data_IF_053485877057
#
_entry.id   IF_053485877057
#
_cell.length_a   1.000
_cell.length_b   1.000
_cell.length_c   1.000
_cell.angle_alpha   90.00
_cell.angle_beta   90.00
_cell.angle_gamma   90.00
#
_symmetry.space_group_name_H-M   'P 1'
#
loop_
_entity.id
_entity.type
_entity.pdbx_description
1 polymer ?
#
# COMPACT_ATOMS: atom_id res chain seq x y z
N UNK A 1 11.98 8.84 8.64
CA UNK A 1 12.54 9.28 7.24
C UNK A 1 13.63 9.83 8.07
N UNK A 2 14.70 9.24 7.70
CA UNK A 2 16.41 10.46 8.35
C UNK A 2 16.78 11.52 7.72
N UNK A 3 15.69 12.10 7.04
CA UNK A 3 15.72 13.45 6.46
C UNK A 3 17.25 13.95 6.05
N UNK A 4 17.88 12.79 5.18
CA UNK A 4 19.50 12.96 4.03
C UNK A 4 20.09 12.53 5.25
N UNK A 5 20.21 12.15 6.65
CA UNK A 5 21.25 11.09 6.96
C UNK A 5 20.86 10.09 7.43
N UNK A 6 21.81 8.79 7.56
CA UNK A 6 21.67 7.69 7.54
C UNK A 6 22.57 7.00 8.66
N UNK A 7 22.34 5.57 8.88
CA UNK A 7 23.14 5.00 10.14
C UNK A 7 23.45 3.25 9.89
N UNK A 8 24.44 3.02 9.97
CA UNK A 8 24.74 1.52 9.86
C UNK A 8 24.05 0.56 9.87
N UNK A 9 22.81 0.55 10.94
CA UNK A 9 21.77 -0.32 10.92
C UNK A 9 20.40 -0.48 10.14
N UNK A 10 20.65 1.25 9.49
CA UNK A 10 19.32 1.22 8.27
C UNK A 10 19.45 0.67 7.17
N UNK A 11 21.06 1.47 6.68
CA UNK A 11 21.52 0.26 5.27
C UNK A 11 21.77 -0.98 5.48
N UNK A 12 21.95 -2.05 6.65
CA UNK A 12 22.39 -3.24 6.90
C UNK A 12 20.87 -3.81 6.60
N UNK A 13 20.00 -3.09 7.43
CA UNK A 13 18.50 -3.69 7.11
C UNK A 13 17.93 -3.50 5.47
N UNK A 14 17.81 -2.43 5.04
CA UNK A 14 17.74 -2.39 3.51
C UNK A 14 18.41 -3.10 2.62
N UNK A 15 19.90 -3.69 2.48
CA UNK A 15 20.50 -4.74 1.91
C UNK A 15 19.85 -5.74 2.07
N UNK A 16 19.47 -5.96 3.21
CA UNK A 16 18.49 -7.92 3.53
C UNK A 16 17.80 -8.11 3.22
N UNK A 17 16.36 -6.60 2.51
CA UNK A 17 15.43 -6.34 2.05
C UNK A 17 15.53 -6.48 1.28
N UNK A 18 16.23 -5.90 0.45
CA UNK A 18 16.93 -6.02 -1.32
C UNK A 18 17.19 -7.50 -1.64
N UNK A 19 17.68 -8.27 -0.93
CA UNK A 19 17.75 -9.62 -1.22
C UNK A 19 17.10 -10.44 -0.90
N UNK A 20 16.30 -10.32 -0.14
CA UNK A 20 14.86 -10.93 0.32
C UNK A 20 13.73 -11.12 -0.45
N UNK A 21 13.78 -9.66 -1.19
CA UNK A 21 12.55 -9.43 -2.57
C UNK A 21 13.28 -9.89 -4.13
N UNK A 22 11.79 -9.87 -4.78
CA UNK A 22 12.01 -10.39 -5.88
C UNK A 22 13.20 -9.51 -6.70
N UNK A 23 14.16 -9.65 -7.97
CA UNK A 23 15.07 -9.24 -8.51
C UNK A 23 14.45 -7.92 -8.57
N UNK A 24 13.81 -7.24 -8.94
CA UNK A 24 13.31 -6.22 -9.42
C UNK A 24 13.44 -5.38 -8.59
N UNK A 25 12.95 -5.32 -7.63
CA UNK A 25 13.25 -4.61 -5.93
C UNK A 25 14.21 -4.42 -5.38
N UNK A 26 15.03 -3.27 -5.70
CA UNK A 26 16.07 -2.51 -5.68
C UNK A 26 16.01 -1.81 -4.43
N UNK A 27 15.18 -0.86 -4.39
CA UNK A 27 15.32 0.34 -3.79
C UNK A 27 14.12 0.12 -2.27
N UNK A 28 14.63 0.83 -1.13
CA UNK A 28 14.16 0.49 0.03
C UNK A 28 13.58 2.06 0.91
N UNK A 29 12.25 2.03 0.91
CA UNK A 29 11.87 3.25 1.35
C UNK A 29 11.16 3.17 2.93
N UNK A 30 11.53 3.26 4.07
CA UNK A 30 11.47 2.98 5.47
C UNK A 30 10.19 3.71 6.03
N UNK A 31 9.13 3.28 6.76
CA UNK A 31 7.86 4.07 7.00
C UNK A 31 7.66 3.10 8.58
N UNK A 32 7.22 4.18 9.44
CA UNK A 32 7.10 3.54 10.55
C UNK A 32 5.60 2.78 11.49
N UNK A 33 5.02 2.44 10.04
CA UNK A 33 3.41 1.80 10.23
C UNK A 33 3.44 0.98 8.53
N UNK A 34 2.83 0.09 9.08
CA UNK A 34 2.23 -0.77 7.39
C UNK A 34 1.41 0.29 6.43
N UNK A 35 0.13 1.25 7.12
CA UNK A 35 -0.72 2.21 7.05
C UNK A 35 0.30 3.30 6.18
N UNK A 36 1.18 3.49 6.91
CA UNK A 36 2.21 4.84 6.76
C UNK A 36 3.12 4.27 5.24
N UNK A 37 3.35 2.90 4.87
CA UNK A 37 4.20 2.54 3.71
C UNK A 37 2.71 2.21 2.91
N UNK A 38 1.82 1.72 3.54
CA UNK A 38 0.58 2.51 1.70
C UNK A 38 0.74 3.16 1.67
N UNK A 39 0.63 4.75 2.48
CA UNK A 39 0.54 5.86 2.05
C UNK A 39 1.49 6.50 0.89
N UNK A 40 2.71 5.95 1.27
CA UNK A 40 4.00 6.05 0.34
C UNK A 40 4.15 5.69 -0.97
N UNK A 41 3.74 4.14 -0.72
CA UNK A 41 3.32 3.30 -2.30
C UNK A 41 2.41 3.90 -3.21
N UNK A 42 0.75 4.53 -2.34
CA UNK A 42 0.04 5.45 -3.51
C UNK A 42 0.95 6.62 -3.62
N UNK A 43 1.42 7.22 -3.08
CA UNK A 43 2.22 8.72 -3.44
C UNK A 43 3.44 8.33 -4.70
N UNK A 44 3.73 6.96 -4.61
CA UNK A 44 5.17 6.64 -5.21
C UNK A 44 3.97 6.04 -7.13
N UNK A 45 3.11 5.84 -6.94
CA UNK A 45 2.71 5.32 -7.85
C UNK A 45 1.98 6.45 -8.75
N UNK A 46 1.32 7.33 -8.22
CA UNK A 46 0.75 8.64 -8.58
C UNK A 46 1.85 9.01 -9.39
N UNK A 47 2.71 9.49 -8.71
CA UNK A 47 4.12 10.21 -9.43
C UNK A 47 4.65 9.62 -10.40
N UNK A 48 4.98 8.41 -10.75
CA UNK A 48 5.54 7.71 -11.30
C UNK A 48 4.53 8.39 -12.87
N UNK A 49 3.18 8.13 -12.61
CA UNK A 49 2.74 8.40 -13.82
C UNK A 49 2.34 9.54 -14.34
N UNK A 50 2.48 10.68 -13.09
CA UNK A 50 2.64 12.24 -13.34
C UNK A 50 4.21 12.37 -14.23
N UNK A 51 5.07 11.68 -13.62
CA UNK A 51 6.30 12.21 -14.47
C UNK A 51 6.56 11.44 -15.54
N UNK A 52 5.59 10.56 -16.14
CA UNK A 52 5.26 10.36 -17.49
C UNK A 52 4.69 11.46 -18.19
N UNK A 53 3.80 12.47 -17.70
CA UNK A 53 2.74 13.36 -18.19
C UNK A 53 1.38 12.33 -18.49
N UNK A 54 1.10 11.62 -17.51
CA UNK A 54 -0.42 10.69 -18.03
C UNK A 54 -1.15 10.65 -16.38
N UNK A 55 -2.29 11.41 -16.72
CA UNK A 55 -2.91 11.52 -15.59
C UNK A 55 -3.90 10.28 -15.04
N UNK A 56 -3.27 9.40 -14.60
CA UNK A 56 -3.29 8.39 -13.87
C UNK A 56 -3.92 8.53 -12.24
N UNK A 57 -4.92 9.01 -11.71
CA UNK A 57 -5.28 9.24 -10.47
C UNK A 57 -6.15 8.11 -9.58
N UNK A 58 -6.44 6.94 -9.90
CA UNK A 58 -7.39 5.85 -9.88
C UNK A 58 -6.68 5.12 -9.61
N UNK A 59 -6.53 4.06 -7.94
CA UNK A 59 -5.93 2.84 -7.84
C UNK A 59 -7.10 1.78 -8.10
N UNK A 60 -6.40 0.57 -8.60
CA UNK A 60 -7.38 -1.01 -8.17
C UNK A 60 -7.08 -1.44 -7.12
N UNK A 61 -8.07 -2.05 -6.83
CA UNK A 61 -7.96 -3.01 -5.27
C UNK A 61 -8.90 -3.76 -5.28
N UNK A 62 -8.83 -4.75 -4.94
CA UNK A 62 -9.72 -6.33 -4.49
C UNK A 62 -10.76 -5.84 -3.51
N UNK A 63 -12.01 -6.01 -3.71
CA UNK A 63 -12.95 -6.30 -2.29
C UNK A 63 -12.26 -7.53 -1.76
N UNK A 64 -12.77 -7.05 -0.23
CA UNK A 64 -12.40 -7.43 0.67
C UNK A 64 -10.87 -7.40 0.93
N UNK A 65 -10.26 -6.47 0.85
CA UNK A 65 -8.83 -6.00 1.30
C UNK A 65 -8.66 -5.26 2.22
N UNK A 66 -7.78 -5.50 3.05
CA UNK A 66 -7.30 -4.17 4.18
C UNK A 66 -5.75 -3.56 3.83
N UNK A 67 -5.85 -2.49 3.98
CA UNK A 67 -4.26 -1.75 3.28
C UNK A 67 -3.87 -0.83 4.71
N UNK A 68 -4.93 -0.74 5.62
CA UNK A 68 -4.62 0.17 6.69
C UNK A 68 -5.72 1.24 6.81
N UNK A 69 -5.36 2.09 8.05
CA UNK A 69 -6.18 3.24 8.78
C UNK A 69 -6.12 4.33 8.36
N UNK A 70 -5.19 5.13 7.97
CA UNK A 70 -4.47 6.28 7.61
C UNK A 70 -5.51 6.75 6.35
N UNK A 71 -6.19 7.29 6.14
CA UNK A 71 -7.07 8.24 4.65
C UNK A 71 -6.45 7.45 3.51
N UNK A 72 -5.41 7.81 2.94
CA UNK A 72 -5.20 6.91 1.41
C UNK A 72 -5.23 5.66 1.62
N UNK A 73 -4.84 4.99 2.87
CA UNK A 73 -4.50 3.54 2.81
C UNK A 73 -6.24 3.20 2.83
N UNK A 74 -7.20 3.58 3.22
CA UNK A 74 -8.51 3.28 4.19
C UNK A 74 -9.23 3.50 2.61
N UNK A 75 -8.74 4.27 1.57
CA UNK A 75 -9.68 4.83 0.34
C UNK A 75 -9.26 3.35 -0.41
N UNK A 76 -8.16 2.74 -0.22
CA UNK A 76 -8.06 1.52 -1.12
C UNK A 76 -8.29 0.21 -0.43
N UNK A 77 -8.82 0.42 0.83
CA UNK A 77 -9.56 -1.40 1.41
C UNK A 77 -11.10 -1.14 0.66
N UNK A 78 -11.56 -1.85 1.07
CA UNK A 78 -13.08 -2.63 0.85
C UNK A 78 -13.81 -1.57 1.16
N UNK A 79 -14.74 -1.28 0.18
CA UNK A 79 -15.85 0.31 0.83
C UNK A 79 -16.79 0.26 2.10
N UNK A 80 -17.26 -1.51 1.54
CA UNK A 80 -18.43 -1.75 1.95
C UNK A 80 -17.92 -2.53 3.53
N UNK A 81 -17.06 -3.32 3.69
CA UNK A 81 -16.76 -3.95 5.05
C UNK A 81 -16.40 -3.05 6.09
N UNK A 82 -16.67 -3.30 7.52
CA UNK A 82 -16.29 -3.05 9.00
C UNK A 82 -16.47 -1.17 8.93
N UNK A 83 -15.39 -0.86 9.35
CA UNK A 83 -15.25 0.44 10.10
C UNK A 83 -15.36 1.53 8.70
N UNK A 84 -14.86 1.59 7.31
CA UNK A 84 -14.35 2.03 6.51
C UNK A 84 -15.96 2.70 5.42
N UNK A 85 -17.08 2.01 6.20
CA UNK A 85 -17.89 2.58 5.77
C UNK A 85 -18.54 4.02 6.03
N UNK A 86 -18.12 3.82 7.36
CA UNK A 86 -18.66 5.64 7.60
C UNK A 86 -17.58 6.42 6.93
N UNK A 87 -16.64 6.18 6.65
CA UNK A 87 -15.99 7.20 5.99
C UNK A 87 -15.81 7.36 4.40
N UNK A 88 -17.15 7.08 4.07
CA UNK A 88 -17.22 6.80 2.44
C UNK A 88 -17.55 8.24 1.53
N UNK A 89 -17.66 9.43 2.43
CA UNK A 89 -17.70 10.86 2.40
C UNK A 89 -16.07 11.59 2.13
N UNK A 90 -15.59 11.37 2.71
CA UNK A 90 -14.01 11.78 3.25
C UNK A 90 -12.96 10.77 2.50
N UNK A 91 -13.10 10.09 1.78
CA UNK A 91 -12.06 9.23 1.00
C UNK A 91 -11.98 9.20 -0.63
N UNK A 92 -10.70 9.19 -0.93
CA UNK A 92 -10.45 9.37 -2.48
C UNK A 92 -11.03 8.46 -3.10
N UNK A 93 -12.59 8.37 -4.20
CA UNK A 93 -12.55 7.30 -5.16
C UNK A 93 -12.03 5.95 -5.27
N UNK A 94 -11.47 5.17 -5.90
CA UNK A 94 -11.13 4.39 -6.50
C UNK A 94 -11.81 3.63 -6.83
N UNK A 95 -11.16 2.20 -7.55
CA UNK A 95 -11.59 1.31 -8.58
C UNK A 95 -11.93 -0.09 -7.68
N UNK A 96 -12.66 -0.76 -7.51
CA UNK A 96 -12.58 -1.94 -7.00
C UNK A 96 -13.21 -3.31 -7.84
N UNK A 97 -12.49 -4.21 -8.00
CA UNK A 97 -12.68 -5.66 -8.71
C UNK A 97 -13.34 -6.61 -7.73
N UNK A 98 -13.40 -7.60 -8.13
CA UNK A 98 -14.24 -8.83 -6.98
C UNK A 98 -13.25 -9.66 -6.89
N UNK A 99 -13.05 -9.78 -5.53
CA UNK A 99 -11.65 -10.93 -5.43
C UNK A 99 -11.95 -12.58 -6.02
N UNK A 100 -11.01 -12.65 -5.86
CA UNK A 100 -11.42 -14.67 -6.72
C UNK A 100 -11.79 -15.07 -5.26
N UNK A 101 -12.89 -15.99 -6.10
CA UNK A 101 -13.93 -17.34 -5.48
C UNK A 101 -12.70 -18.16 -4.18
N UNK A 102 -11.24 -17.58 -3.63
CA UNK A 102 -10.80 -18.66 -3.11
C UNK A 102 -11.73 -19.41 -2.12
N UNK A 103 -11.74 -20.54 -2.02
CA UNK A 103 -12.15 -21.20 -0.86
C UNK A 103 -11.16 -20.85 0.52
N UNK A 104 -12.15 -20.23 2.08
CA UNK A 104 -11.37 -20.16 2.95
C UNK A 104 -11.05 -21.86 3.40
N UNK A 105 -9.83 -22.23 3.40
CA UNK A 105 -9.70 -23.15 4.16
C UNK A 105 -9.77 -22.91 5.72
N UNK A 106 -10.66 -23.62 6.05
CA UNK A 106 -10.76 -23.74 7.32
C UNK A 106 -9.32 -24.16 8.35
N UNK A 107 -9.09 -23.03 8.97
CA UNK A 107 -8.09 -23.54 9.80
C UNK A 107 -8.69 -25.17 10.87
N UNK A 108 -7.79 -26.08 10.55
CA UNK A 108 -7.74 -27.31 11.46
C UNK A 108 -7.74 -27.04 12.55
N UNK A 109 -8.42 -26.53 13.70
CA UNK A 109 -8.84 -26.43 15.12
C UNK A 109 -8.59 -27.73 16.13
#
# INVERSE_FOLDING_TARGET
MFGGITHPAAVALCRKLVEMTPSALECVFLADSGSVAVEVSLKMALQYWQARGEKRQRILTLRHGYHGDTFGAMSVCDPDNSMHSLYQGYLTPHLFAAAAAVPLRRRVG
#
